data_IF_150948960159
#
_entry.id   IF_150948960159
#
_cell.length_a   1.000
_cell.length_b   1.000
_cell.length_c   1.000
_cell.angle_alpha   90.00
_cell.angle_beta   90.00
_cell.angle_gamma   90.00
#
_symmetry.space_group_name_H-M   'P 1'
#
loop_
_entity.id
_entity.type
_entity.pdbx_description
1 polymer ?
#
# COMPACT_ATOMS: atom_id res chain seq x y z
N UNK A 1 -5.18 -5.06 14.54
CA UNK A 1 -5.44 -5.72 13.29
C UNK A 1 -6.63 -5.05 12.66
N UNK A 2 -6.08 -3.97 11.72
CA UNK A 2 -7.12 -3.18 11.32
C UNK A 2 -7.45 -3.91 9.88
N UNK A 3 -8.57 -4.02 10.02
CA UNK A 3 -9.16 -4.91 8.58
C UNK A 3 -9.59 -3.98 7.14
N UNK A 4 -9.74 -2.52 7.66
CA UNK A 4 -10.56 -1.60 6.69
C UNK A 4 -9.37 -1.47 5.64
N UNK A 5 -7.99 -1.78 5.65
CA UNK A 5 -7.35 -1.05 4.89
C UNK A 5 -6.74 -1.77 3.21
N UNK A 6 -7.95 -2.57 3.35
CA UNK A 6 -8.12 -3.33 1.65
C UNK A 6 -8.83 -2.27 1.03
N UNK A 7 -9.31 -1.54 1.30
CA UNK A 7 -10.83 -1.14 0.59
C UNK A 7 -10.02 0.23 -0.21
N UNK A 8 -8.81 0.82 -0.29
CA UNK A 8 -8.08 1.78 -0.63
C UNK A 8 -8.57 1.92 -2.10
N UNK A 9 -8.82 0.92 -2.70
CA UNK A 9 -8.64 0.77 -4.15
C UNK A 9 -10.07 1.33 -4.92
N UNK A 10 -10.97 1.11 -3.78
CA UNK A 10 -12.33 1.05 -4.59
C UNK A 10 -12.59 2.92 -4.32
N UNK A 11 -11.44 3.36 -3.68
CA UNK A 11 -12.14 5.35 -3.65
C UNK A 11 -11.68 5.46 -4.74
N UNK A 12 -10.30 4.90 -5.79
CA UNK A 12 -9.94 5.46 -6.77
C UNK A 12 -11.42 5.53 -7.57
N UNK A 13 -12.40 4.51 -7.72
CA UNK A 13 -13.31 5.04 -8.50
C UNK A 13 -14.36 6.06 -7.71
N UNK A 14 -14.65 6.50 -6.46
CA UNK A 14 -15.24 7.29 -6.23
C UNK A 14 -14.89 9.39 -6.30
N UNK A 15 -15.68 9.88 -7.54
CA UNK A 15 -15.54 11.38 -7.73
C UNK A 15 -14.97 11.95 -6.90
N UNK A 16 -15.18 12.42 -5.61
CA UNK A 16 -14.84 13.08 -4.44
C UNK A 16 -13.16 13.02 -4.01
N UNK A 17 -13.14 11.71 -4.34
CA UNK A 17 -11.54 11.47 -4.19
C UNK A 17 -10.31 11.35 -5.10
N UNK A 18 -9.81 12.61 -4.80
CA UNK A 18 -8.54 13.40 -5.72
C UNK A 18 -7.57 11.88 -5.86
N UNK A 19 -6.26 11.49 -4.74
CA UNK A 19 -5.28 10.83 -4.70
C UNK A 19 -6.04 9.81 -3.60
N UNK A 20 -6.22 8.53 -3.05
CA UNK A 20 -6.42 7.47 -1.97
C UNK A 20 -4.92 7.47 -1.73
N UNK A 21 -4.77 7.65 -0.35
CA UNK A 21 -3.45 7.05 0.09
C UNK A 21 -3.94 6.12 1.16
N UNK A 22 -2.89 4.91 1.06
CA UNK A 22 -2.89 3.90 1.43
C UNK A 22 -1.74 3.68 2.25
N UNK A 23 -1.94 4.12 4.21
CA UNK A 23 -1.11 3.26 5.19
C UNK A 23 -0.95 2.25 5.18
N UNK A 24 0.42 1.25 4.55
CA UNK A 24 0.03 -0.25 4.91
C UNK A 24 -1.26 -0.81 4.35
N UNK A 25 -1.46 -0.91 3.56
CA UNK A 25 -2.70 -1.97 2.96
C UNK A 25 -2.30 -3.35 3.36
N UNK A 26 -3.15 -3.85 4.74
CA UNK A 26 -2.44 -5.17 5.10
C UNK A 26 -3.37 -6.14 4.32
N UNK A 27 -2.94 -7.27 4.09
CA UNK A 27 -3.62 -8.74 4.01
C UNK A 27 -4.55 -9.71 5.07
N UNK A 28 -5.70 -9.52 5.30
CA UNK A 28 -6.08 -10.86 6.49
C UNK A 28 -5.38 -12.37 7.03
N UNK A 29 -4.66 -12.39 5.61
CA UNK A 29 -4.24 -14.15 5.84
C UNK A 29 -2.60 -14.10 5.10
N UNK A 30 -1.89 -13.58 5.39
CA UNK A 30 -0.57 -13.66 4.21
C UNK A 30 0.39 -15.05 4.32
N UNK A 31 -0.89 -16.04 4.19
CA UNK A 31 -0.22 -17.55 4.29
C UNK A 31 -0.14 -18.09 2.51
N UNK A 32 -0.46 -17.87 1.55
CA UNK A 32 -0.37 -18.13 0.67
C UNK A 32 0.07 -16.95 -0.50
N UNK A 33 0.98 -17.68 -1.59
CA UNK A 33 1.43 -16.28 -2.52
C UNK A 33 0.16 -15.59 -3.00
N UNK A 34 -1.18 -16.48 -3.52
CA UNK A 34 -2.38 -15.07 -3.93
C UNK A 34 -2.59 -14.29 -3.20
N UNK A 35 -2.51 -14.78 -1.70
CA UNK A 35 -3.29 -14.01 -0.29
C UNK A 35 -2.56 -12.71 -0.49
N UNK A 36 -1.00 -12.88 -0.43
CA UNK A 36 -0.10 -12.07 -0.67
C UNK A 36 -0.33 -10.92 -2.07
N UNK A 37 -0.52 -11.62 -2.71
CA UNK A 37 -1.07 -10.52 -3.75
C UNK A 37 -2.17 -9.97 -3.87
N UNK A 38 -3.10 -10.41 -2.99
CA UNK A 38 -4.51 -10.41 -3.41
C UNK A 38 -4.38 -8.39 -2.97
N UNK A 39 -5.36 -8.24 -3.91
CA UNK A 39 -5.71 -6.54 -4.04
C UNK A 39 -7.18 -6.29 -3.39
N UNK A 40 -8.22 -6.97 -3.05
CA UNK A 40 -9.38 -7.03 -2.43
C UNK A 40 -10.13 -6.32 -3.79
N UNK A 41 -9.84 -6.28 -5.12
CA UNK A 41 -10.36 -6.87 -6.47
C UNK A 41 -10.60 -7.95 -6.92
N UNK A 42 -11.46 -8.32 -7.28
CA UNK A 42 -11.52 -9.67 -8.78
C UNK A 42 -10.83 -9.16 -9.80
N UNK A 43 -10.13 -10.07 -10.54
CA UNK A 43 -9.41 -9.81 -11.93
C UNK A 43 -10.33 -9.17 -13.39
N UNK A 44 -11.66 -9.74 -13.16
CA UNK A 44 -12.34 -8.89 -14.28
C UNK A 44 -12.67 -7.53 -13.78
N UNK A 45 -12.63 -7.19 -12.82
CA UNK A 45 -12.82 -5.88 -12.22
C UNK A 45 -11.38 -5.07 -12.55
N UNK A 46 -10.71 -5.87 -12.34
CA UNK A 46 -9.27 -5.18 -12.87
C UNK A 46 -9.00 -4.93 -13.94
N UNK A 47 -9.63 -5.94 -14.93
CA UNK A 47 -9.14 -6.05 -16.51
C UNK A 47 -10.64 -4.68 -16.98
N UNK A 48 -11.07 -4.50 -16.43
CA UNK A 48 -12.17 -3.49 -16.67
C UNK A 48 -11.26 -2.22 -16.70
N UNK A 49 -11.18 -0.67 -17.90
CA UNK A 49 -10.67 -0.12 -18.05
C UNK A 49 -11.45 1.25 -17.52
N UNK A 50 -10.35 1.33 -16.15
CA UNK A 50 -11.14 2.34 -15.00
C UNK A 50 -11.20 3.89 -15.41
N UNK A 51 -12.66 3.58 -15.89
CA UNK A 51 -12.97 5.72 -17.14
C UNK A 51 -12.66 6.88 -16.11
N UNK A 52 -12.24 6.69 -15.14
CA UNK A 52 -11.47 7.44 -14.21
C UNK A 52 -10.15 7.87 -14.10
N UNK A 53 -8.78 7.09 -14.41
CA UNK A 53 -7.51 6.98 -14.18
C UNK A 53 -6.93 8.28 -15.35
N UNK A 54 -6.71 9.36 -14.15
CA UNK A 54 -6.12 10.36 -14.89
C UNK A 54 -4.64 10.09 -15.33
N UNK A 55 -3.95 11.28 -16.30
CA UNK A 55 -2.78 10.93 -16.40
C UNK A 55 -1.92 11.32 -15.18
N UNK A 56 -0.91 10.53 -14.92
CA UNK A 56 -0.12 10.83 -13.36
C UNK A 56 -1.14 9.59 -11.87
N UNK A 57 -0.31 10.27 -10.83
CA UNK A 57 -0.91 9.41 -9.74
C UNK A 57 -1.78 9.70 -9.66
N UNK A 58 -2.83 8.51 -9.34
CA UNK A 58 -4.16 7.96 -8.87
C UNK A 58 -3.99 7.74 -7.30
N UNK A 59 -3.21 6.46 -7.36
CA UNK A 59 -3.29 6.23 -5.91
C UNK A 59 -1.37 6.11 -5.52
N UNK A 60 -1.88 6.79 -3.73
CA UNK A 60 -0.15 5.89 -2.93
C UNK A 60 -0.26 5.30 -1.64
N UNK A 61 0.50 4.29 -2.19
CA UNK A 61 0.62 3.28 -1.28
C UNK A 61 2.07 3.33 -0.49
N UNK A 62 1.80 3.39 0.77
CA UNK A 62 3.46 3.04 2.02
C UNK A 62 3.36 1.87 2.44
N UNK A 63 4.19 1.22 2.67
CA UNK A 63 4.44 0.10 3.60
C UNK A 63 5.84 -0.19 3.99
N UNK A 64 6.01 -0.40 5.72
CA UNK A 64 7.56 -0.89 5.86
C UNK A 64 7.93 -2.47 5.27
N UNK A 65 9.34 -2.08 4.51
CA UNK A 65 9.70 -3.48 4.40
C UNK A 65 9.97 -4.66 5.34
N UNK A 66 9.80 -4.71 6.20
CA UNK A 66 9.54 -5.70 7.16
C UNK A 66 8.09 -6.20 7.74
N UNK A 67 7.23 -5.64 6.96
CA UNK A 67 5.98 -5.87 7.24
C UNK A 67 5.36 -6.89 6.94
N UNK A 68 5.06 -8.12 7.64
CA UNK A 68 4.92 -9.52 7.25
C UNK A 68 2.69 -9.23 6.85
N UNK A 69 2.35 -8.38 7.16
CA UNK A 69 1.02 -8.50 6.79
C UNK A 69 0.85 -7.52 6.33
N UNK A 70 1.58 -6.59 5.52
CA UNK A 70 1.55 -6.12 4.13
C UNK A 70 2.34 -6.38 3.14
N UNK A 71 2.82 -7.62 2.65
CA UNK A 71 3.28 -8.13 1.83
C UNK A 71 3.78 -7.44 0.69
N UNK A 72 5.60 -7.36 0.00
CA UNK A 72 5.79 -6.47 -0.76
C UNK A 72 5.10 -6.99 -1.73
N UNK A 73 4.83 -8.44 -2.02
CA UNK A 73 4.58 -8.98 -2.97
C UNK A 73 3.27 -7.98 -3.87
N UNK A 74 2.03 -7.56 -2.95
CA UNK A 74 1.07 -7.10 -3.53
C UNK A 74 1.67 -5.49 -4.01
N UNK A 75 2.53 -5.15 -3.21
CA UNK A 75 2.67 -3.89 -3.96
C UNK A 75 3.64 -4.16 -5.16
N UNK A 76 4.25 -4.79 -5.67
CA UNK A 76 4.49 -5.84 -7.05
C UNK A 76 3.36 -5.64 -7.62
N UNK A 77 2.20 -6.10 -7.26
CA UNK A 77 1.11 -6.17 -8.16
C UNK A 77 0.55 -4.87 -8.40
N UNK A 78 0.35 -4.29 -7.46
CA UNK A 78 -0.34 -2.86 -7.56
C UNK A 78 0.31 -2.23 -8.33
N UNK A 79 1.79 -2.54 -9.02
CA UNK A 79 2.87 -1.66 -9.59
C UNK A 79 2.48 -2.45 -11.57
N UNK A 80 2.31 -3.57 -11.20
CA UNK A 80 1.68 -4.33 -12.66
C UNK A 80 0.36 -4.16 -13.00
N UNK A 81 -0.26 -3.73 -12.38
CA UNK A 81 -1.59 -3.79 -12.95
C UNK A 81 -1.88 -2.21 -13.24
N UNK A 82 -1.36 -1.02 -12.49
CA UNK A 82 -1.71 0.37 -12.59
C UNK A 82 -0.29 1.09 -12.93
N UNK A 83 0.66 0.51 -13.07
CA UNK A 83 2.12 1.40 -13.73
C UNK A 83 1.97 2.36 -13.07
N UNK A 84 2.45 3.44 -13.80
CA UNK A 84 2.91 4.91 -13.04
C UNK A 84 1.59 5.53 -12.76
N UNK A 85 0.26 5.02 -12.30
CA UNK A 85 -0.95 5.44 -11.74
C UNK A 85 -0.93 5.10 -10.46
N UNK A 86 0.52 4.30 -9.68
CA UNK A 86 0.28 3.78 -8.68
C UNK A 86 2.06 4.36 -8.23
N UNK A 87 1.99 5.40 -7.21
CA UNK A 87 2.86 6.11 -6.75
C UNK A 87 3.30 4.84 -5.32
N UNK A 88 4.24 4.35 -5.02
CA UNK A 88 4.30 3.22 -3.58
C UNK A 88 5.75 3.28 -3.16
N UNK A 89 5.67 3.85 -2.22
CA UNK A 89 6.85 3.93 -0.81
C UNK A 89 7.21 3.39 0.14
N UNK A 90 8.47 2.62 0.14
CA UNK A 90 8.83 1.52 1.25
C UNK A 90 9.70 2.20 2.07
N UNK A 91 9.68 2.29 2.86
CA UNK A 91 10.50 2.28 3.90
C UNK A 91 11.12 1.26 5.11
N UNK A 92 12.10 1.53 4.77
CA UNK A 92 13.12 0.34 5.41
C UNK A 92 12.98 -0.07 6.53
N UNK A 93 12.40 -1.27 7.48
CA UNK A 93 12.30 -2.06 8.54
C UNK A 93 12.95 -2.81 8.78
N UNK A 94 13.83 -3.06 8.07
CA UNK A 94 15.00 -4.67 8.30
C UNK A 94 15.49 -4.42 9.12
N UNK A 95 15.84 -5.60 9.65
CA UNK A 95 16.68 -5.69 11.15
C UNK A 95 17.70 -4.86 10.96
N UNK A 96 18.25 -3.95 11.74
CA UNK A 96 19.47 -3.18 11.09
C UNK A 96 19.40 -1.83 10.67
N UNK A 97 18.74 -1.02 10.06
CA UNK A 97 17.79 -0.10 9.50
C UNK A 97 18.64 0.97 10.14
N UNK A 98 18.67 2.15 9.75
CA UNK A 98 19.83 3.09 9.67
C UNK A 98 18.63 4.32 11.25
N UNK A 99 17.08 3.63 10.91
CA UNK A 99 16.36 4.21 11.64
C UNK A 99 15.86 3.93 13.00
N UNK A 100 16.37 2.35 12.53
CA UNK A 100 15.93 1.73 14.22
C UNK A 100 14.57 1.16 14.46
N UNK A 101 13.84 1.44 12.84
CA UNK A 101 12.58 0.94 13.04
C UNK A 101 12.21 -0.51 13.26
N UNK A 102 11.38 -0.23 13.89
CA UNK A 102 10.58 -2.39 14.54
C UNK A 102 10.28 -2.65 13.25
N UNK A 103 10.90 -4.39 12.66
CA UNK A 103 10.40 -4.96 11.80
C UNK A 103 8.71 -5.09 12.56
N UNK A 104 8.21 -5.04 13.68
CA UNK A 104 6.54 -5.04 13.72
C UNK A 104 5.66 -3.54 12.84
N UNK A 105 6.74 -2.47 12.82
CA UNK A 105 6.29 -1.07 12.70
C UNK A 105 4.69 -1.74 11.58
N UNK A 106 3.95 -0.79 12.54
CA UNK A 106 2.50 -0.54 11.18
C UNK A 106 2.14 1.53 11.91
N UNK A 107 1.24 1.29 10.70
CA UNK A 107 0.83 2.97 11.26
C UNK A 107 1.75 3.93 10.39
N UNK A 108 2.08 3.93 9.14
CA UNK A 108 3.58 4.86 8.65
C UNK A 108 3.27 6.03 8.85
N UNK A 109 1.71 6.79 9.24
CA UNK A 109 1.17 8.36 8.63
C UNK A 109 0.94 8.81 9.84
N UNK A 110 0.78 8.06 10.98
CA UNK A 110 -0.19 7.90 12.54
C UNK A 110 0.83 7.65 13.47
N UNK A 111 1.09 6.28 13.75
CA UNK A 111 1.65 5.54 15.15
C UNK A 111 3.07 5.59 14.97
N UNK A 112 3.56 5.20 14.00
CA UNK A 112 4.61 5.64 13.41
C UNK A 112 5.50 6.70 13.24
N UNK A 113 4.12 7.78 12.77
CA UNK A 113 5.05 9.11 12.21
C UNK A 113 5.90 10.11 13.31
N UNK A 114 7.11 10.32 12.98
CA UNK A 114 7.99 11.14 13.33
C UNK A 114 7.83 12.76 12.60
N UNK A 115 7.90 13.72 13.20
CA UNK A 115 7.93 15.13 12.74
C UNK A 115 9.05 15.59 12.67
N UNK A 116 9.97 15.00 11.25
CA UNK A 116 11.75 15.26 10.98
C UNK A 116 12.19 15.43 9.82
N UNK A 117 12.19 16.27 9.27
CA UNK A 117 12.96 15.96 7.93
C UNK A 117 13.78 14.80 7.23
N UNK A 118 14.78 14.19 8.42
CA UNK A 118 15.49 13.32 8.41
C UNK A 118 15.32 11.66 8.94
N UNK A 119 14.10 11.76 9.09
CA UNK A 119 13.38 10.58 9.55
C UNK A 119 12.03 10.31 8.25
N UNK A 120 12.16 8.65 7.63
CA UNK A 120 11.71 8.60 6.89
C UNK A 120 10.11 8.13 6.55
N UNK A 121 9.67 8.72 7.90
CA UNK A 121 7.95 9.09 8.28
C UNK A 121 7.40 9.85 8.69
#
# INVERSE_FOLDING_TARGET
>A
MWLTRGFVLSLMADDAVLIPVASQPSVSFSMTTEYKQSLGISDLELAQPNAKLTPGVNLLALQFSGSRTCPAERFVRLRREFGDQVETIEIDSASGNPHQISPMAYAVLTVHFVDSPEYPT
#
